data_IF_834121807603
#
_entry.id   IF_834121807603
#
_cell.length_a   1.000
_cell.length_b   1.000
_cell.length_c   1.000
_cell.angle_alpha   90.00
_cell.angle_beta   90.00
_cell.angle_gamma   90.00
#
_symmetry.space_group_name_H-M   'P 1'
#
loop_
_entity.id
_entity.type
_entity.pdbx_description
1 polymer ?
#
# COMPACT_ATOMS: atom_id res chain seq x y z
N UNK A 1 8.82 -16.76 6.45
CA UNK A 1 7.75 -17.18 5.19
C UNK A 1 9.06 -16.69 4.33
N UNK A 2 8.55 -17.20 3.13
CA UNK A 2 9.93 -17.11 1.86
C UNK A 2 9.19 -16.24 0.79
N UNK A 3 9.74 -14.90 0.71
CA UNK A 3 8.99 -13.71 0.38
C UNK A 3 8.75 -14.34 -1.17
N UNK A 4 7.81 -14.54 -1.95
CA UNK A 4 7.41 -15.14 -3.21
C UNK A 4 7.91 -14.35 -4.62
N UNK A 5 8.47 -13.24 -4.04
CA UNK A 5 9.20 -12.73 -5.55
C UNK A 5 9.99 -11.81 -4.93
N UNK A 6 11.29 -12.22 -4.81
CA UNK A 6 12.35 -11.33 -4.56
C UNK A 6 13.15 -10.52 -5.74
N UNK A 7 12.63 -10.18 -6.67
CA UNK A 7 12.89 -9.46 -7.63
C UNK A 7 12.56 -8.51 -7.80
N UNK A 8 10.87 -8.54 -7.48
CA UNK A 8 9.36 -7.49 -7.66
C UNK A 8 10.49 -6.82 -6.57
N UNK A 9 10.45 -7.32 -5.01
CA UNK A 9 10.74 -6.17 -4.07
C UNK A 9 12.15 -5.89 -4.01
N UNK A 10 12.74 -6.09 -4.75
CA UNK A 10 14.09 -5.44 -5.48
C UNK A 10 14.13 -4.37 -5.37
N UNK A 11 12.83 -4.31 -6.70
CA UNK A 11 12.50 -3.18 -7.67
C UNK A 11 11.76 -2.15 -6.95
N UNK A 12 11.06 -2.84 -6.40
CA UNK A 12 10.24 -1.93 -5.31
C UNK A 12 10.59 -1.37 -3.84
N UNK A 13 11.83 -1.46 -3.45
CA UNK A 13 12.91 -0.79 -2.45
C UNK A 13 12.37 0.50 -2.18
N UNK A 14 12.99 0.91 -2.93
CA UNK A 14 12.47 2.26 -3.37
C UNK A 14 11.31 2.90 -2.71
N UNK A 15 10.38 2.26 -3.58
CA UNK A 15 8.52 2.91 -2.82
C UNK A 15 8.64 2.62 -1.79
N UNK A 16 8.72 1.51 -1.41
CA UNK A 16 8.63 0.78 -0.02
C UNK A 16 9.48 1.44 1.33
N UNK A 17 10.36 2.25 0.99
CA UNK A 17 10.97 2.94 1.84
C UNK A 17 10.51 4.27 1.55
N UNK A 18 10.07 5.40 0.78
CA UNK A 18 8.94 6.23 0.91
C UNK A 18 7.79 5.96 1.22
N UNK A 19 7.29 4.81 1.33
CA UNK A 19 6.03 4.93 1.94
C UNK A 19 6.19 4.82 3.34
N UNK A 20 7.18 3.97 4.08
CA UNK A 20 7.31 4.58 5.61
C UNK A 20 7.78 5.47 5.82
N UNK A 21 8.32 6.56 5.27
CA UNK A 21 8.36 7.82 5.45
C UNK A 21 7.70 8.72 5.11
N UNK A 22 6.22 8.94 4.48
CA UNK A 22 5.22 9.06 4.03
C UNK A 22 4.16 9.26 5.42
N UNK A 23 4.08 7.36 5.41
CA UNK A 23 3.32 7.30 6.82
C UNK A 23 3.75 7.51 8.20
N UNK A 24 4.87 8.20 8.12
CA UNK A 24 5.45 8.58 9.78
C UNK A 24 5.24 10.15 9.74
N UNK A 25 5.16 10.63 8.47
CA UNK A 25 5.07 12.12 7.94
C UNK A 25 3.69 12.57 8.28
N UNK A 26 2.44 11.72 8.39
CA UNK A 26 0.92 11.69 8.64
C UNK A 26 0.24 11.48 7.21
N UNK A 27 0.96 11.37 6.01
CA UNK A 27 0.36 11.16 4.54
C UNK A 27 -0.52 10.26 4.91
N UNK A 28 -1.87 10.15 4.35
CA UNK A 28 -2.67 9.18 4.39
C UNK A 28 -2.39 8.34 3.46
N UNK A 29 -3.01 7.09 3.80
CA UNK A 29 -3.11 5.73 2.84
C UNK A 29 -3.17 5.88 1.68
N UNK A 30 -4.45 6.23 1.22
CA UNK A 30 -5.46 6.70 -0.18
C UNK A 30 -4.23 7.72 -1.10
N UNK A 31 -3.57 8.85 -0.51
CA UNK A 31 -3.00 9.62 -0.69
C UNK A 31 -1.60 8.85 -1.74
N UNK A 32 -0.92 8.42 -0.72
CA UNK A 32 0.35 7.07 -1.03
C UNK A 32 -0.56 6.63 -2.30
N UNK A 33 -0.94 5.66 -1.86
CA UNK A 33 -1.86 4.52 -3.06
C UNK A 33 -2.49 5.29 -4.24
N UNK A 34 -2.87 6.36 -4.41
CA UNK A 34 -2.80 7.16 -5.94
C UNK A 34 -1.44 7.67 -6.26
N UNK A 35 -0.72 8.16 -5.11
CA UNK A 35 0.59 8.27 -5.56
C UNK A 35 1.38 7.52 -6.58
N UNK A 36 1.58 6.50 -5.95
CA UNK A 36 1.87 4.74 -6.37
C UNK A 36 0.88 4.68 -7.60
N UNK A 37 0.28 4.65 -8.02
CA UNK A 37 -0.74 4.13 -9.19
C UNK A 37 -0.12 5.35 -10.12
N UNK A 38 -0.47 6.58 -9.70
CA UNK A 38 -0.26 7.95 -10.83
C UNK A 38 1.35 7.68 -11.18
N UNK A 39 2.36 6.75 -10.54
CA UNK A 39 4.07 6.62 -11.07
C UNK A 39 4.24 5.29 -11.68
N UNK A 40 2.84 4.46 -12.03
CA UNK A 40 2.43 3.13 -13.07
C UNK A 40 2.65 2.18 -12.04
N UNK A 41 3.11 2.13 -10.85
CA UNK A 41 2.22 0.57 -10.04
C UNK A 41 0.81 0.06 -10.37
N UNK A 42 1.01 -1.17 -10.42
CA UNK A 42 -0.53 -1.72 -10.56
C UNK A 42 -0.78 -2.10 -8.72
N UNK A 43 -1.83 -2.33 -8.84
CA UNK A 43 -3.07 -2.38 -7.33
C UNK A 43 -1.90 -3.58 -7.12
N UNK A 44 -1.90 -4.44 -7.48
CA UNK A 44 -1.20 -5.79 -6.85
C UNK A 44 0.63 -5.42 -6.39
N UNK A 45 1.01 -4.54 -7.23
CA UNK A 45 2.37 -4.08 -6.51
C UNK A 45 2.26 -2.84 -5.37
N UNK A 46 0.91 -1.61 -5.11
CA UNK A 46 0.81 -0.92 -4.15
C UNK A 46 0.69 -1.73 -3.18
N UNK A 47 -0.05 -3.17 -2.92
CA UNK A 47 -0.59 -3.65 -1.97
C UNK A 47 0.87 -4.42 -1.52
N UNK A 48 1.68 -5.10 -2.01
CA UNK A 48 2.95 -5.15 -1.77
C UNK A 48 4.41 -4.32 -0.99
N UNK A 49 3.87 -3.27 -1.59
CA UNK A 49 4.40 -1.70 -1.29
C UNK A 49 3.84 -1.55 0.46
N UNK A 50 2.25 -1.38 0.85
CA UNK A 50 1.91 -1.49 1.56
C UNK A 50 2.47 -2.55 2.79
N UNK A 51 2.54 -3.81 2.37
CA UNK A 51 2.28 -4.76 2.87
C UNK A 51 3.88 -4.66 4.23
N UNK A 52 4.99 -4.40 2.83
CA UNK A 52 6.53 -4.74 3.39
C UNK A 52 6.60 -2.85 3.92
N UNK A 53 5.92 -2.33 3.97
CA UNK A 53 6.28 -0.85 4.81
C UNK A 53 5.39 -0.94 6.16
N UNK A 54 4.61 -1.60 6.25
CA UNK A 54 3.89 -1.46 7.73
C UNK A 54 4.10 -2.74 8.35
N UNK A 55 4.28 -4.21 7.50
CA UNK A 55 4.29 -4.98 7.89
C UNK A 55 2.83 -6.02 8.32
N UNK A 56 1.79 -5.27 7.75
CA UNK A 56 0.54 -5.98 7.83
C UNK A 56 0.26 -7.24 6.96
N UNK A 57 -0.51 -7.80 7.17
CA UNK A 57 -0.83 -9.15 6.53
C UNK A 57 -1.62 -9.57 5.40
N UNK A 58 -0.90 -10.43 4.46
CA UNK A 58 -2.05 -10.09 3.21
C UNK A 58 -3.53 -10.57 3.55
N UNK A 59 -3.97 -11.15 4.58
CA UNK A 59 -5.15 -11.45 5.29
C UNK A 59 -6.09 -9.82 5.43
N UNK A 60 -5.11 -9.08 5.72
CA UNK A 60 -5.38 -7.51 6.45
C UNK A 60 -5.68 -6.92 4.81
N UNK A 61 -4.83 -7.05 3.85
CA UNK A 61 -4.46 -5.99 3.31
C UNK A 61 -5.76 -6.17 1.92
N UNK A 62 -6.15 -7.89 2.04
CA UNK A 62 -7.16 -8.42 1.29
C UNK A 62 -8.51 -7.09 0.98
N UNK A 63 -8.77 -6.63 2.21
CA UNK A 63 -9.93 -5.26 2.21
C UNK A 63 -9.73 -4.18 1.05
N UNK A 64 -8.00 -4.01 1.27
CA UNK A 64 -7.61 -3.48 -0.13
C UNK A 64 -8.49 -2.98 -1.21
N UNK A 65 -8.95 -4.23 -1.83
CA UNK A 65 -9.57 -4.65 -3.74
C UNK A 65 -10.74 -3.37 -3.55
N UNK A 66 -11.62 -3.59 -2.56
CA UNK A 66 -12.99 -2.66 -2.63
C UNK A 66 -13.14 -1.62 -3.20
N UNK A 67 -12.11 -1.18 -2.48
CA UNK A 67 -12.07 0.49 -2.95
C UNK A 67 -10.84 0.73 -3.97
N UNK A 68 -10.76 0.03 -4.82
CA UNK A 68 -9.79 0.02 -6.28
C UNK A 68 -10.71 0.49 -7.74
N UNK A 69 -10.42 1.17 -8.23
CA UNK A 69 -10.79 1.78 -9.94
C UNK A 69 -9.36 1.58 -10.82
N UNK A 70 -9.67 2.12 -11.74
CA UNK A 70 -8.79 2.31 -12.77
C UNK A 70 -8.12 3.23 -12.38
N UNK A 71 -8.44 3.94 -11.72
CA UNK A 71 -8.09 5.97 -11.39
C UNK A 71 -7.94 5.75 -10.22
N UNK A 72 -7.54 4.91 -9.38
CA UNK A 72 -6.90 4.92 -8.09
C UNK A 72 -8.20 4.95 -7.37
N UNK A 73 -7.90 4.92 -5.63
CA UNK A 73 -9.16 4.76 -4.26
C UNK A 73 -10.24 5.72 -4.60
N UNK A 74 -11.22 4.79 -4.81
CA UNK A 74 -12.25 5.47 -5.00
C UNK A 74 -13.49 6.09 -3.80
N UNK A 75 -12.78 5.61 -2.65
CA UNK A 75 -13.45 5.91 -1.37
C UNK A 75 -12.09 6.13 -0.51
N UNK A 76 -11.94 7.53 -0.10
CA UNK A 76 -10.22 7.70 0.25
C UNK A 76 -10.97 7.25 1.79
N UNK A 77 -11.91 8.08 2.51
CA UNK A 77 -12.23 8.06 3.64
C UNK A 77 -12.36 7.01 4.54
N UNK A 78 -13.13 5.91 3.61
CA UNK A 78 -13.34 4.55 3.77
C UNK A 78 -12.10 3.59 4.22
N UNK A 79 -11.12 4.10 2.94
CA UNK A 79 -9.53 3.26 2.70
C UNK A 79 -9.15 3.98 4.08
N UNK A 80 -8.91 5.07 4.12
CA UNK A 80 -7.96 5.72 4.86
C UNK A 80 -8.30 5.13 6.20
N UNK A 81 -9.32 5.39 6.92
CA UNK A 81 -10.14 4.37 8.19
C UNK A 81 -10.00 3.06 8.18
N UNK A 82 -9.99 2.30 7.78
CA UNK A 82 -9.60 0.95 7.36
C UNK A 82 -8.25 0.54 7.69
N UNK A 83 -7.29 1.41 6.38
CA UNK A 83 -5.50 1.07 6.78
C UNK A 83 -4.86 1.58 7.91
N UNK A 84 -5.51 2.64 8.56
CA UNK A 84 -5.29 2.94 10.06
C UNK A 84 -5.72 2.31 10.88
N UNK A 85 -6.57 1.23 10.92
CA UNK A 85 -6.68 0.07 11.70
C UNK A 85 -5.71 -1.13 11.55
N UNK A 86 -6.00 -1.54 9.74
CA UNK A 86 -4.49 -2.74 9.43
C UNK A 86 -3.37 -2.75 9.40
N UNK A 87 -2.59 -1.06 10.14
CA UNK A 87 -1.75 -0.83 10.17
C UNK A 87 -0.77 -1.17 11.52
N UNK A 88 -1.81 -0.82 12.72
CA UNK A 88 -1.53 -1.27 13.42
C UNK A 88 -0.93 -2.23 14.64
N UNK A 89 -1.01 -3.78 13.63
CA UNK A 89 -0.98 -5.02 13.74
C UNK A 89 0.08 -5.50 13.70
#
# INVERSE_FOLDING_TARGET
MTNQYPEVLARLRTDISLTVERLHAGTSPSEIANGLLAQGLTTMEIVIVFREATGASIRDLKGFGQWWSERGVTDRDAFDSWAAKAFLQ
#
